data_IF_082245609959
#
_entry.id   IF_082245609959
#
_cell.length_a   1.000
_cell.length_b   1.000
_cell.length_c   1.000
_cell.angle_alpha   90.00
_cell.angle_beta   90.00
_cell.angle_gamma   90.00
#
_symmetry.space_group_name_H-M   'P 1'
#
loop_
_entity.id
_entity.type
_entity.pdbx_description
1 polymer ?
#
# COMPACT_ATOMS: atom_id res chain seq x y z
N UNK A 1 -10.78 33.05 -13.35
CA UNK A 1 -11.54 32.49 -14.67
C UNK A 1 -12.36 31.70 -14.21
N UNK A 2 -13.39 31.76 -14.31
CA UNK A 2 -14.35 30.39 -14.63
C UNK A 2 -14.21 29.36 -15.62
N UNK A 3 -14.26 27.81 -15.10
CA UNK A 3 -13.73 26.93 -16.07
C UNK A 3 -14.34 25.64 -15.56
N UNK A 4 -14.47 24.97 -16.70
CA UNK A 4 -15.33 23.54 -16.64
C UNK A 4 -14.10 22.65 -15.89
N UNK A 5 -14.56 21.58 -14.83
CA UNK A 5 -14.30 20.92 -14.01
C UNK A 5 -13.62 19.40 -15.32
N UNK A 6 -14.07 19.80 -16.42
CA UNK A 6 -13.38 18.74 -17.58
C UNK A 6 -12.32 19.27 -18.43
N UNK A 7 -12.00 20.79 -17.67
CA UNK A 7 -10.89 20.98 -18.31
C UNK A 7 -10.02 21.65 -17.30
N UNK A 8 -10.17 21.20 -16.21
CA UNK A 8 -9.35 21.18 -15.12
C UNK A 8 -7.99 20.44 -15.62
N UNK A 9 -6.80 21.20 -14.93
CA UNK A 9 -5.23 20.51 -14.97
C UNK A 9 -5.35 20.22 -13.42
N UNK A 10 -3.97 19.09 -13.56
CA UNK A 10 -2.86 19.72 -11.70
C UNK A 10 -2.55 20.85 -11.79
N UNK A 11 -2.74 21.45 -10.57
CA UNK A 11 -1.62 22.84 -10.59
C UNK A 11 -2.70 23.71 -10.77
N UNK A 12 -4.15 23.92 -11.05
CA UNK A 12 -5.21 24.77 -11.13
C UNK A 12 -4.86 25.85 -9.18
N UNK A 13 -5.32 26.50 -9.58
CA UNK A 13 -5.49 27.22 -7.75
C UNK A 13 -6.88 27.95 -7.73
N UNK A 14 -7.45 27.25 -6.77
CA UNK A 14 -8.93 27.76 -6.51
C UNK A 14 -8.99 29.55 -6.32
N UNK A 15 -10.01 29.94 -6.46
CA UNK A 15 -10.29 31.03 -6.51
C UNK A 15 -11.39 31.84 -5.36
N UNK A 16 -11.97 30.68 -5.29
CA UNK A 16 -13.72 30.69 -4.86
C UNK A 16 -13.84 29.41 -3.77
N UNK A 17 -14.30 29.26 -2.76
CA UNK A 17 -14.56 28.00 -1.81
C UNK A 17 -15.22 27.37 -2.87
N UNK A 18 -15.47 25.84 -3.12
CA UNK A 18 -16.45 25.17 -3.94
C UNK A 18 -17.33 24.38 -2.73
N UNK A 19 -18.51 24.88 -2.75
CA UNK A 19 -19.36 25.03 -1.85
C UNK A 19 -20.29 23.50 -1.80
N UNK A 20 -20.81 22.90 -1.08
CA UNK A 20 -21.72 21.57 -0.89
C UNK A 20 -23.07 21.98 -0.92
N UNK A 21 -23.79 20.78 -0.37
CA UNK A 21 -24.53 20.60 0.74
C UNK A 21 -24.73 20.99 2.08
N UNK A 22 -23.49 20.95 2.64
CA UNK A 22 -23.01 20.96 4.10
C UNK A 22 -22.73 22.39 4.36
N UNK A 23 -22.33 22.92 5.74
CA UNK A 23 -21.74 24.23 6.15
C UNK A 23 -20.62 24.32 5.51
N UNK A 24 -19.78 23.23 5.24
CA UNK A 24 -18.22 23.47 5.24
C UNK A 24 -18.16 23.14 3.34
N UNK A 25 -17.42 23.82 2.96
CA UNK A 25 -16.23 23.95 1.41
C UNK A 25 -16.24 22.28 1.40
N UNK A 26 -16.42 21.96 0.16
CA UNK A 26 -16.33 20.70 -0.51
C UNK A 26 -14.35 20.98 -0.96
N UNK A 27 -14.02 21.93 -1.30
CA UNK A 27 -12.72 22.02 -1.40
C UNK A 27 -13.06 23.56 -1.19
N UNK A 28 -11.61 24.22 0.16
CA UNK A 28 -11.66 25.52 0.30
C UNK A 28 -11.16 26.19 -1.14
N UNK A 29 -10.91 27.96 -0.68
CA UNK A 29 -10.65 28.26 -1.87
C UNK A 29 -8.74 28.56 -1.41
N UNK A 30 -7.78 29.13 -2.59
CA UNK A 30 -6.83 28.85 -2.19
C UNK A 30 -5.88 27.60 -2.16
N UNK A 31 -6.81 26.64 -2.88
CA UNK A 31 -6.27 24.88 -2.43
C UNK A 31 -5.98 25.17 -4.26
N UNK A 32 -4.52 24.16 -4.32
CA UNK A 32 -4.00 23.61 -5.04
C UNK A 32 -4.68 22.59 -5.77
N UNK A 33 -5.00 22.20 -7.08
CA UNK A 33 -6.09 21.29 -7.58
C UNK A 33 -5.02 20.08 -7.84
N UNK A 34 -5.02 18.74 -7.15
CA UNK A 34 -3.97 17.72 -7.48
C UNK A 34 -5.68 16.79 -8.18
N UNK A 35 -5.60 15.64 -8.78
CA UNK A 35 -6.14 14.59 -9.40
C UNK A 35 -6.98 14.16 -9.10
N UNK A 36 -7.04 13.92 -7.59
CA UNK A 36 -7.79 13.68 -6.01
C UNK A 36 -8.76 14.66 -6.17
N UNK A 37 -8.52 16.22 -6.23
CA UNK A 37 -9.64 17.34 -6.57
C UNK A 37 -10.83 17.43 -7.24
N UNK A 38 -9.90 17.00 -8.42
CA UNK A 38 -10.77 16.88 -10.25
C UNK A 38 -11.82 15.82 -9.85
N UNK A 39 -11.56 14.58 -8.92
CA UNK A 39 -12.20 13.45 -9.12
C UNK A 39 -13.29 13.84 -8.00
N UNK A 40 -12.59 14.60 -6.93
CA UNK A 40 -14.10 15.18 -5.94
C UNK A 40 -14.91 15.86 -6.74
N UNK A 41 -14.84 16.94 -7.09
CA UNK A 41 -15.33 18.06 -8.26
C UNK A 41 -16.57 16.59 -9.43
N UNK A 42 -15.77 15.95 -9.70
CA UNK A 42 -16.64 14.97 -10.39
C UNK A 42 -17.33 14.37 -10.25
N UNK A 43 -17.29 13.63 -8.74
CA UNK A 43 -18.07 12.90 -7.90
C UNK A 43 -19.25 13.75 -7.33
N UNK A 44 -18.85 14.84 -6.97
CA UNK A 44 -20.16 15.92 -6.25
C UNK A 44 -20.69 16.63 -7.24
N UNK A 45 -20.71 16.33 -8.82
CA UNK A 45 -21.17 17.12 -9.90
C UNK A 45 -20.55 18.22 -10.01
N UNK A 46 -19.88 18.89 -9.47
CA UNK A 46 -19.33 20.15 -9.98
C UNK A 46 -19.23 20.32 -11.46
N UNK A 47 -19.92 21.42 -11.83
CA UNK A 47 -19.86 21.35 -13.54
C UNK A 47 -18.59 22.34 -13.53
N UNK A 48 -18.93 22.99 -13.04
CA UNK A 48 -17.82 24.81 -13.13
C UNK A 48 -17.10 25.11 -11.53
N UNK A 49 -16.04 25.97 -11.86
CA UNK A 49 -15.37 26.46 -10.86
C UNK A 49 -14.25 27.52 -11.19
N UNK A 50 -14.10 28.35 -10.17
CA UNK A 50 -12.91 29.46 -10.49
C UNK A 50 -11.88 29.45 -9.74
N UNK A 51 -10.75 29.53 -10.77
CA UNK A 51 -9.58 29.46 -10.65
C UNK A 51 -8.70 30.82 -11.01
N UNK A 52 -7.26 30.51 -10.58
CA UNK A 52 -6.43 31.95 -11.09
C UNK A 52 -6.27 31.29 -12.70
N UNK A 53 -5.89 32.15 -13.71
CA UNK A 53 -5.18 32.66 -14.40
C UNK A 53 -3.56 31.67 -14.48
N UNK A 54 -2.92 31.74 -13.57
CA UNK A 54 -1.91 30.87 -13.31
C UNK A 54 -1.82 29.96 -12.51
N UNK A 55 -1.24 28.86 -13.22
CA UNK A 55 -1.17 27.72 -12.31
C UNK A 55 -0.10 28.07 -10.91
N UNK A 56 0.08 26.72 -10.02
CA UNK A 56 0.85 26.76 -9.17
C UNK A 56 2.29 27.49 -8.89
N UNK A 57 3.03 26.74 -10.35
CA UNK A 57 4.19 27.31 -10.66
C UNK A 57 4.67 28.11 -11.95
N UNK A 58 3.06 29.08 -11.98
CA UNK A 58 3.38 30.42 -12.34
C UNK A 58 3.42 30.63 -14.17
N UNK A 59 3.19 29.55 -14.62
CA UNK A 59 2.55 28.74 -16.19
C UNK A 59 0.96 29.28 -16.09
N UNK A 60 0.60 30.29 -17.45
CA UNK A 60 -0.48 30.26 -18.14
C UNK A 60 -1.59 29.55 -18.23
N UNK A 61 -2.44 29.04 -17.48
CA UNK A 61 -3.82 28.18 -17.77
C UNK A 61 -3.86 27.71 -19.00
N UNK A 62 -3.79 28.78 -19.65
CA UNK A 62 -4.68 28.51 -21.65
C UNK A 62 -3.43 27.72 -21.99
N UNK A 63 -2.20 28.16 -21.56
CA UNK A 63 -1.05 28.11 -22.21
C UNK A 63 -1.16 26.49 -21.97
N UNK A 64 -0.88 25.89 -20.43
CA UNK A 64 -0.51 24.66 -20.05
C UNK A 64 -1.96 23.35 -20.48
N UNK A 65 -2.93 24.17 -20.74
CA UNK A 65 -4.28 23.42 -21.24
C UNK A 65 -3.84 22.66 -22.29
N UNK A 66 -3.30 23.50 -23.02
CA UNK A 66 -3.01 23.31 -24.96
C UNK A 66 -1.73 22.14 -24.73
N UNK A 67 -1.09 22.18 -23.67
CA UNK A 67 0.30 21.21 -23.69
C UNK A 67 -0.31 19.97 -22.93
N UNK A 68 -1.70 20.09 -22.48
CA UNK A 68 -1.73 18.94 -21.42
C UNK A 68 -2.39 18.00 -21.87
N UNK A 69 -2.04 16.42 -22.02
CA UNK A 69 -2.19 15.18 -22.19
C UNK A 69 -2.57 14.40 -21.16
N UNK A 70 -3.98 14.53 -20.52
CA UNK A 70 -4.06 13.85 -19.43
C UNK A 70 -4.03 12.49 -19.06
N UNK A 71 -4.04 12.02 -20.23
CA UNK A 71 -4.20 10.01 -20.12
C UNK A 71 -3.02 9.52 -19.92
N UNK A 72 -2.31 10.06 -21.15
CA UNK A 72 -1.16 9.53 -21.45
C UNK A 72 0.58 9.30 -20.27
N UNK A 73 0.05 10.28 -19.31
CA UNK A 73 1.28 10.57 -18.40
C UNK A 73 1.14 9.38 -17.68
N UNK A 74 0.03 10.12 -17.08
CA UNK A 74 -0.05 8.92 -15.71
C UNK A 74 -0.41 7.27 -15.90
N UNK A 75 -0.90 6.97 -17.39
CA UNK A 75 -1.38 5.83 -17.72
C UNK A 75 0.68 4.98 -18.27
N UNK A 76 1.05 6.18 -18.64
CA UNK A 76 2.66 5.50 -19.20
C UNK A 76 3.76 5.76 -17.34
N UNK A 77 3.41 6.33 -16.35
CA UNK A 77 4.17 6.13 -14.97
C UNK A 77 3.62 4.96 -14.54
N UNK A 78 2.37 4.74 -14.44
CA UNK A 78 1.88 3.53 -14.05
C UNK A 78 2.45 2.06 -15.03
N UNK A 79 2.09 2.27 -16.41
CA UNK A 79 2.82 1.16 -17.00
C UNK A 79 4.48 1.12 -16.94
N UNK A 80 5.50 2.44 -16.58
CA UNK A 80 7.00 2.23 -16.34
C UNK A 80 6.59 1.12 -14.64
N UNK A 81 6.04 1.89 -13.57
CA UNK A 81 6.42 1.36 -12.38
C UNK A 81 5.90 -0.38 -12.46
N UNK A 82 5.07 -0.87 -12.71
CA UNK A 82 4.42 -1.84 -13.13
C UNK A 82 5.13 -3.08 -13.99
N UNK A 83 6.27 -2.14 -15.01
CA UNK A 83 7.25 -3.02 -15.82
C UNK A 83 8.46 -3.42 -14.52
N UNK A 84 8.95 -1.82 -14.12
CA UNK A 84 9.85 -2.10 -13.30
C UNK A 84 9.57 -3.68 -11.88
N UNK A 85 8.24 -3.15 -11.52
CA UNK A 85 7.83 -4.12 -10.22
C UNK A 85 8.08 -5.47 -10.93
N UNK A 86 7.41 -5.97 -12.04
CA UNK A 86 7.46 -7.16 -12.42
C UNK A 86 8.70 -7.41 -12.66
N UNK A 87 9.64 -7.00 -13.50
CA UNK A 87 11.25 -7.04 -13.31
C UNK A 87 11.81 -7.40 -11.67
N UNK A 88 11.31 -6.80 -10.80
CA UNK A 88 12.08 -6.77 -9.45
C UNK A 88 11.47 -8.17 -9.31
N UNK A 89 10.06 -8.75 -8.84
CA UNK A 89 9.80 -9.93 -9.01
C UNK A 89 10.34 -11.43 -9.67
N UNK A 90 10.82 -10.59 -10.83
CA UNK A 90 11.22 -12.06 -11.58
C UNK A 90 12.69 -12.54 -11.28
N UNK A 91 13.41 -11.22 -10.67
CA UNK A 91 14.76 -10.93 -10.05
C UNK A 91 15.09 -11.66 -8.71
N UNK A 92 13.55 -11.42 -7.64
CA UNK A 92 13.56 -12.04 -6.21
C UNK A 92 13.58 -13.63 -6.72
N UNK A 93 12.89 -13.65 -7.54
CA UNK A 93 12.40 -15.19 -8.19
C UNK A 93 13.92 -16.22 -8.73
N UNK A 94 14.84 -15.30 -9.39
CA UNK A 94 16.22 -16.21 -9.70
C UNK A 94 16.57 -16.10 -8.13
N UNK A 95 16.90 -14.95 -7.46
CA UNK A 95 17.84 -14.97 -5.84
C UNK A 95 17.29 -15.93 -5.12
N UNK A 96 15.99 -16.36 -4.90
CA UNK A 96 14.99 -17.04 -3.97
C UNK A 96 15.92 -18.97 -5.00
N UNK A 97 15.59 -19.12 -5.71
CA UNK A 97 16.12 -20.14 -6.17
C UNK A 97 17.78 -20.52 -5.98
N UNK A 98 18.61 -19.13 -6.07
CA UNK A 98 20.12 -19.49 -5.68
C UNK A 98 20.04 -19.89 -4.05
N UNK A 99 19.09 -19.10 -3.22
CA UNK A 99 19.18 -19.44 -1.77
C UNK A 99 18.53 -20.77 -1.10
N UNK A 100 17.81 -21.31 -1.80
CA UNK A 100 17.09 -22.71 -2.60
C UNK A 100 18.58 -23.52 -2.93
N UNK A 101 19.59 -23.39 -3.22
CA UNK A 101 20.36 -24.08 -3.70
C UNK A 101 21.68 -23.66 -2.79
N UNK A 102 21.48 -23.13 -1.64
CA UNK A 102 22.57 -22.79 -0.79
C UNK A 102 23.48 -22.01 -1.11
N UNK A 103 23.33 -20.71 -2.03
CA UNK A 103 24.13 -19.49 -2.27
C UNK A 103 23.81 -18.52 -0.80
N UNK A 104 24.82 -17.66 -0.87
CA UNK A 104 24.27 -17.05 0.01
C UNK A 104 23.89 -15.45 -0.67
N UNK A 105 23.22 -14.52 0.23
CA UNK A 105 22.52 -13.43 -0.15
C UNK A 105 23.62 -12.31 -0.47
N UNK A 106 23.71 -11.82 -2.02
CA UNK A 106 24.13 -10.64 -2.21
C UNK A 106 23.41 -9.82 -2.30
N UNK A 107 24.05 -9.02 -1.16
CA UNK A 107 23.35 -7.70 -0.54
C UNK A 107 23.38 -6.64 -1.69
N UNK A 108 24.51 -6.50 -2.26
CA UNK A 108 25.07 -5.40 -3.47
C UNK A 108 24.37 -5.48 -4.56
N UNK A 109 24.36 -7.31 -4.81
CA UNK A 109 23.17 -7.20 -6.41
C UNK A 109 21.68 -6.57 -6.35
N UNK A 110 21.26 -7.56 -4.95
CA UNK A 110 19.76 -6.50 -4.14
C UNK A 110 19.99 -5.01 -4.56
N UNK A 111 20.51 -4.06 -3.87
CA UNK A 111 20.63 -2.73 -3.54
C UNK A 111 20.54 -2.00 -5.18
N UNK A 112 21.25 -2.97 -6.11
CA UNK A 112 21.30 -2.29 -7.78
C UNK A 112 20.11 -2.07 -8.20
N UNK A 113 19.14 -3.33 -8.21
CA UNK A 113 18.03 -3.06 -8.98
C UNK A 113 17.06 -2.75 -8.02
N UNK A 114 17.05 -3.12 -6.82
CA UNK A 114 15.83 -2.72 -5.40
C UNK A 114 15.77 -1.34 -4.99
N UNK A 115 17.23 -0.67 -5.09
CA UNK A 115 16.97 0.63 -4.25
C UNK A 115 16.13 2.02 -5.18
N UNK A 116 16.37 1.44 -6.77
CA UNK A 116 15.21 2.35 -7.73
C UNK A 116 14.05 2.41 -7.84
N UNK A 117 13.60 1.07 -7.87
CA UNK A 117 12.28 0.81 -7.78
C UNK A 117 11.99 1.18 -6.57
N UNK A 118 12.36 1.22 -5.14
CA UNK A 118 11.89 1.25 -4.05
C UNK A 118 11.83 3.24 -4.20
N UNK A 119 13.16 3.85 -4.31
CA UNK A 119 12.69 4.95 -4.67
C UNK A 119 11.43 5.63 -5.84
N UNK A 120 11.21 4.88 -6.61
CA UNK A 120 10.23 5.62 -7.58
C UNK A 120 8.73 4.85 -6.93
N UNK A 121 8.87 3.95 -6.14
CA UNK A 121 7.52 3.77 -5.37
C UNK A 121 7.20 4.94 -4.07
N UNK A 122 8.54 4.99 -3.68
CA UNK A 122 7.94 6.64 -2.53
C UNK A 122 7.43 7.13 -3.32
N UNK A 123 7.58 7.64 -4.35
CA UNK A 123 6.54 8.88 -4.60
C UNK A 123 5.99 8.66 -5.26
N UNK A 124 5.65 7.49 -5.53
CA UNK A 124 3.92 6.80 -5.99
C UNK A 124 3.01 6.33 -4.54
N UNK A 125 2.52 7.29 -4.27
CA UNK A 125 1.65 6.67 -3.03
C UNK A 125 0.42 5.88 -3.57
N UNK A 126 -0.44 6.26 -4.35
CA UNK A 126 -0.90 5.37 -4.75
C UNK A 126 -0.49 3.90 -5.10
N UNK A 127 0.53 4.03 -6.61
CA UNK A 127 0.51 2.58 -6.43
C UNK A 127 1.47 1.89 -5.28
N UNK A 128 2.00 2.31 -4.41
CA UNK A 128 2.36 1.34 -3.53
C UNK A 128 1.29 0.77 -2.48
N UNK A 129 -0.27 1.42 -2.09
CA UNK A 129 -0.64 0.97 -1.69
C UNK A 129 -1.79 0.15 -2.93
N UNK A 130 -1.79 -0.29 -3.98
CA UNK A 130 -2.32 -0.94 -4.84
C UNK A 130 -1.42 -2.05 -5.48
N UNK A 131 -0.50 -1.99 -4.75
CA UNK A 131 0.43 -3.14 -5.52
C UNK A 131 0.04 -4.57 -5.57
N UNK A 132 -0.69 -4.88 -4.83
CA UNK A 132 -1.27 -6.26 -4.60
C UNK A 132 -2.14 -6.17 -5.54
N UNK A 133 -2.38 -5.56 -7.04
CA UNK A 133 -3.37 -5.73 -7.67
C UNK A 133 -2.19 -6.57 -8.98
N UNK A 134 -1.02 -6.78 -8.92
CA UNK A 134 -0.08 -6.65 -9.66
C UNK A 134 0.44 -8.77 -9.44
N UNK A 135 -0.16 -8.59 -7.92
CA UNK A 135 0.41 -9.99 -7.35
C UNK A 135 -0.26 -11.35 -8.34
N UNK A 136 0.31 -12.15 -8.38
CA UNK A 136 -0.41 -13.83 -9.17
C UNK A 136 -0.40 -14.90 -7.65
N UNK A 137 -1.11 -15.70 -7.73
CA UNK A 137 -0.78 -16.96 -6.91
C UNK A 137 -0.36 -17.69 -7.11
N UNK A 138 0.20 -18.03 -8.75
CA UNK A 138 1.14 -18.96 -8.59
C UNK A 138 2.54 -18.49 -8.09
N UNK A 139 3.16 -17.26 -8.20
CA UNK A 139 4.41 -16.61 -7.53
C UNK A 139 4.25 -15.76 -6.08
N UNK A 140 3.55 -16.12 -5.39
CA UNK A 140 3.12 -15.04 -4.38
C UNK A 140 3.92 -14.94 -3.36
N UNK A 141 4.78 -15.46 -3.02
CA UNK A 141 6.06 -15.76 -2.19
C UNK A 141 6.94 -14.24 -2.88
N UNK A 142 6.78 -14.55 -4.07
CA UNK A 142 7.74 -13.22 -4.64
C UNK A 142 7.89 -11.83 -5.19
N UNK A 143 6.09 -12.03 -4.92
CA UNK A 143 5.17 -10.28 -5.10
C UNK A 143 5.00 -10.30 -3.47
N UNK A 144 5.24 -10.62 -2.74
CA UNK A 144 4.72 -10.56 -1.58
C UNK A 144 6.25 -10.19 -0.78
N UNK A 145 7.43 -10.96 -1.07
CA UNK A 145 8.64 -10.17 -0.26
C UNK A 145 9.06 -8.82 -0.95
N UNK A 146 9.13 -8.80 -2.07
CA UNK A 146 9.22 -7.32 -3.22
C UNK A 146 7.79 -6.68 -2.17
N UNK A 147 6.93 -6.59 -2.70
CA UNK A 147 5.48 -5.87 -1.84
C UNK A 147 6.02 -5.42 -0.34
N UNK A 148 6.43 -5.78 0.47
CA UNK A 148 6.64 -5.99 1.90
C UNK A 148 7.89 -5.18 1.80
N UNK A 149 8.87 -5.35 0.82
CA UNK A 149 10.43 -4.35 0.96
C UNK A 149 9.95 -2.87 0.92
N UNK A 150 8.78 -2.83 0.04
CA UNK A 150 8.20 -1.62 -0.79
C UNK A 150 7.87 -0.56 0.04
N UNK A 151 6.26 -1.70 0.55
CA UNK A 151 5.60 -0.87 1.58
C UNK A 151 6.55 -0.54 3.00
N UNK A 152 7.10 -1.59 3.75
CA UNK A 152 7.38 -0.72 4.74
C UNK A 152 8.52 0.11 4.70
N UNK A 153 9.20 0.09 3.64
CA UNK A 153 10.39 1.32 3.38
C UNK A 153 9.40 2.62 2.64
N UNK A 154 8.24 2.58 2.69
CA UNK A 154 7.32 3.78 2.18
C UNK A 154 6.75 4.08 3.60
N UNK A 155 6.19 3.12 4.59
CA UNK A 155 5.54 3.60 5.42
C UNK A 155 6.98 3.94 6.60
N UNK A 156 7.60 3.93 6.17
CA UNK A 156 9.12 4.35 7.40
C UNK A 156 9.37 5.77 6.92
N UNK A 157 9.16 5.85 5.43
CA UNK A 157 9.47 7.06 5.07
C UNK A 157 8.53 8.16 5.50
N UNK A 158 7.06 7.62 5.88
CA UNK A 158 6.16 8.45 5.30
C UNK A 158 6.08 8.75 7.55
N UNK A 159 6.90 7.47 8.12
CA UNK A 159 6.91 7.73 9.52
C UNK A 159 7.87 8.68 10.04
N UNK A 160 8.67 9.22 9.17
CA UNK A 160 9.82 10.45 9.21
C UNK A 160 10.96 10.08 9.79
N UNK A 161 11.11 8.53 9.26
CA UNK A 161 12.85 8.04 9.14
C UNK A 161 13.36 8.70 8.17
N UNK A 162 15.02 8.78 8.91
CA UNK A 162 15.99 9.18 7.85
C UNK A 162 16.22 8.38 6.39
N UNK A 163 16.49 8.78 5.59
CA UNK A 163 16.94 7.99 4.18
C UNK A 163 17.45 6.73 4.20
N UNK A 164 18.56 6.56 4.70
CA UNK A 164 19.23 5.43 5.62
C UNK A 164 18.53 4.68 6.89
N UNK A 165 17.73 4.49 6.91
CA UNK A 165 16.73 4.04 8.27
C UNK A 165 15.90 3.18 7.17
N UNK A 166 14.72 4.15 6.37
CA UNK A 166 13.78 3.60 6.00
C UNK A 166 14.53 2.40 4.24
N UNK A 167 15.76 2.60 3.70
CA UNK A 167 16.75 2.16 2.97
C UNK A 167 16.38 0.61 3.57
N UNK A 168 16.82 0.80 4.76
CA UNK A 168 17.12 -0.45 5.71
C UNK A 168 16.27 -1.11 6.18
N UNK A 169 15.52 -0.47 6.44
CA UNK A 169 13.62 -1.23 7.06
C UNK A 169 13.35 -2.13 5.41
N UNK A 170 13.00 -0.99 4.55
CA UNK A 170 12.68 -2.01 3.31
C UNK A 170 13.82 -2.82 2.45
N UNK A 171 14.74 -2.69 2.99
CA UNK A 171 15.65 -4.26 2.67
C UNK A 171 15.35 -5.39 3.82
N UNK A 172 15.16 -5.00 5.26
CA UNK A 172 14.54 -5.77 5.95
C UNK A 172 12.92 -6.63 5.56
N UNK A 173 12.60 -5.93 4.94
CA UNK A 173 11.10 -6.44 4.33
C UNK A 173 11.22 -7.31 3.41
N UNK A 174 11.99 -6.61 2.19
CA UNK A 174 12.28 -7.66 1.56
C UNK A 174 13.18 -8.94 1.47
N UNK A 175 13.55 -9.09 2.89
CA UNK A 175 14.43 -10.14 2.91
C UNK A 175 13.67 -11.30 4.25
N UNK A 176 12.74 -10.50 4.87
CA UNK A 176 12.02 -11.14 5.92
C UNK A 176 11.72 -12.50 5.66
N UNK A 177 11.38 -12.87 4.19
CA UNK A 177 10.54 -14.43 4.05
C UNK A 177 11.87 -15.02 3.20
N UNK A 178 13.18 -14.83 3.13
CA UNK A 178 14.18 -15.57 2.65
C UNK A 178 14.15 -16.82 3.06
N UNK A 179 13.93 -17.16 4.45
CA UNK A 179 14.14 -18.14 5.26
C UNK A 179 13.37 -19.27 4.79
N UNK A 180 12.53 -18.87 3.24
CA UNK A 180 11.05 -19.94 3.42
C UNK A 180 11.40 -20.58 1.63
N UNK A 181 12.99 -20.13 1.51
CA UNK A 181 13.63 -20.91 0.38
C UNK A 181 14.18 -22.20 1.58
N UNK A 182 14.10 -22.49 2.55
CA UNK A 182 14.37 -23.52 3.30
C UNK A 182 13.35 -24.72 3.31
N UNK A 183 12.34 -24.04 3.14
CA UNK A 183 10.73 -25.29 3.56
C UNK A 183 10.76 -25.78 1.89
N UNK A 184 10.38 -27.14 2.27
CA UNK A 184 9.94 -27.88 1.31
C UNK A 184 8.92 -27.72 0.97
N UNK A 185 9.16 -28.26 -0.91
CA UNK A 185 8.37 -27.59 -2.13
C UNK A 185 6.97 -28.14 -1.76
N UNK A 186 6.42 -28.97 -1.03
CA UNK A 186 5.73 -29.58 -0.73
C UNK A 186 4.87 -28.86 0.25
N UNK A 187 5.25 -28.28 1.02
CA UNK A 187 4.65 -27.11 2.01
C UNK A 187 4.31 -25.96 1.57
N UNK A 188 5.11 -25.43 0.52
CA UNK A 188 4.88 -24.36 -0.21
C UNK A 188 3.84 -24.06 -1.33
N UNK A 189 3.71 -25.28 -1.81
CA UNK A 189 2.53 -25.21 -3.11
C UNK A 189 1.67 -26.37 -2.16
N UNK A 190 0.99 -26.87 -1.27
CA UNK A 190 0.05 -27.48 -0.92
C UNK A 190 -1.02 -26.89 -1.35
N UNK A 191 -2.02 -27.36 -1.74
CA UNK A 191 -3.50 -27.06 -1.94
C UNK A 191 -4.55 -27.74 -0.80
N UNK A 192 -4.28 -26.83 0.31
CA UNK A 192 -5.26 -27.57 1.73
C UNK A 192 -5.02 -26.76 2.55
N UNK A 193 -5.78 -27.43 3.58
CA UNK A 193 -5.25 -26.78 5.38
C UNK A 193 -3.86 -27.73 5.28
N UNK A 194 -2.86 -26.83 6.49
CA UNK A 194 -1.64 -27.10 6.62
C UNK A 194 -1.76 -27.74 7.85
N UNK A 195 -0.99 -29.29 8.26
CA UNK A 195 -0.86 -29.73 9.18
C UNK A 195 -0.12 -28.60 10.67
N UNK A 196 -0.55 -29.06 11.76
CA UNK A 196 0.25 -28.11 13.10
C UNK A 196 1.51 -28.63 12.69
N UNK A 197 2.08 -29.75 12.27
CA UNK A 197 3.53 -29.79 12.07
C UNK A 197 4.03 -28.70 10.71
N UNK A 198 3.36 -29.08 10.34
CA UNK A 198 3.53 -27.83 9.06
C UNK A 198 3.89 -26.25 9.58
N UNK A 199 2.62 -26.04 10.02
CA UNK A 199 2.43 -24.32 10.42
C UNK A 199 3.82 -24.24 11.36
N UNK A 200 3.84 -25.37 12.53
CA UNK A 200 4.92 -25.07 13.14
C UNK A 200 6.60 -24.87 12.37
N UNK A 201 6.57 -25.73 11.01
CA UNK A 201 7.94 -25.79 10.15
C UNK A 201 8.02 -24.01 9.39
N UNK A 202 6.40 -24.11 9.39
CA UNK A 202 6.86 -22.68 8.99
C UNK A 202 7.21 -21.72 9.09
N UNK A 203 7.02 -21.59 10.89
CA UNK A 203 7.28 -20.42 11.99
C UNK A 203 8.24 -20.60 11.89
N UNK A 204 9.31 -21.47 11.35
CA UNK A 204 10.95 -21.18 11.85
C UNK A 204 11.57 -20.44 10.51
N UNK A 205 10.70 -20.04 9.53
CA UNK A 205 11.28 -19.13 8.66
C UNK A 205 11.91 -18.04 8.71
N UNK A 206 11.38 -16.87 10.12
CA UNK A 206 11.81 -15.99 10.45
C UNK A 206 13.58 -16.31 11.03
N UNK A 207 13.74 -17.51 12.02
CA UNK A 207 14.73 -17.47 12.26
C UNK A 207 15.79 -18.14 10.80
N UNK A 208 15.43 -18.63 9.98
CA UNK A 208 15.61 -19.31 8.82
C UNK A 208 16.63 -17.65 8.49
N UNK A 209 15.62 -16.89 8.10
CA UNK A 209 15.66 -15.65 7.30
C UNK A 209 16.91 -15.04 8.57
N UNK A 210 16.69 -14.52 9.46
CA UNK A 210 17.70 -14.19 10.18
C UNK A 210 19.14 -14.88 10.21
N UNK A 211 19.38 -16.29 10.08
CA UNK A 211 20.55 -16.83 9.77
C UNK A 211 21.17 -16.67 8.46
N UNK A 212 20.49 -16.11 7.86
CA UNK A 212 20.91 -15.72 6.53
C UNK A 212 21.40 -13.80 6.28
N UNK A 213 21.08 -13.19 7.04
CA UNK A 213 21.40 -12.11 7.17
C UNK A 213 22.01 -11.29 8.02
N UNK A 214 22.09 -12.25 8.93
CA UNK A 214 23.05 -11.73 10.07
C UNK A 214 24.64 -11.46 9.94
N UNK A 215 24.95 -11.96 8.91
CA UNK A 215 26.75 -11.72 8.80
C UNK A 215 26.62 -11.06 7.67
N UNK A 216 25.62 -10.15 7.39
CA UNK A 216 25.41 -8.75 6.16
C UNK A 216 25.94 -7.93 7.02
N UNK A 217 27.01 -7.27 6.54
CA UNK A 217 27.86 -5.88 7.35
C UNK A 217 27.26 -4.90 6.42
N UNK A 218 26.41 -4.68 5.85
CA UNK A 218 25.47 -3.96 4.96
C UNK A 218 24.11 -3.20 5.67
N UNK A 219 23.72 -4.32 6.57
CA UNK A 219 22.77 -4.36 7.23
C UNK A 219 22.80 -3.98 8.48
N UNK A 220 22.59 -3.16 9.19
CA UNK A 220 22.32 -3.02 10.58
C UNK A 220 21.70 -3.73 11.85
N UNK A 221 22.41 -3.81 12.63
CA UNK A 221 21.94 -4.82 13.68
C UNK A 221 19.49 -4.49 14.32
N UNK A 222 19.50 -3.69 14.07
CA UNK A 222 17.94 -2.89 14.35
C UNK A 222 17.04 -3.68 13.05
N UNK A 223 17.73 -3.75 11.75
CA UNK A 223 17.26 -4.56 10.68
C UNK A 223 16.95 -5.74 10.57
N UNK A 224 18.14 -6.38 10.75
CA UNK A 224 18.89 -7.82 11.16
C UNK A 224 17.67 -7.98 12.34
N UNK A 225 17.29 -8.10 13.60
CA UNK A 225 16.69 -8.11 14.45
C UNK A 225 14.96 -7.93 13.63
N UNK A 226 15.29 -7.21 13.07
CA UNK A 226 13.52 -6.46 12.50
C UNK A 226 13.08 -8.18 11.79
N UNK A 227 13.73 -8.55 10.88
CA UNK A 227 13.67 -9.71 9.95
C UNK A 227 13.31 -11.38 10.71
N UNK A 228 14.02 -10.95 12.24
CA UNK A 228 13.39 -12.05 13.16
C UNK A 228 12.39 -12.08 13.35
N UNK A 229 11.78 -10.64 13.92
CA UNK A 229 10.74 -10.44 14.86
C UNK A 229 9.20 -10.24 13.95
N UNK A 230 9.29 -9.81 12.70
CA UNK A 230 7.74 -9.12 11.71
C UNK A 230 6.80 -10.36 11.91
N UNK A 231 7.10 -11.07 12.50
CA UNK A 231 6.09 -12.37 12.87
C UNK A 231 5.60 -11.49 14.61
N UNK A 232 6.11 -11.73 15.17
CA UNK A 232 5.79 -11.16 16.79
C UNK A 232 4.93 -9.68 16.58
N UNK A 233 4.32 -9.96 17.65
CA UNK A 233 2.95 -9.54 18.02
C UNK A 233 2.87 -8.67 19.27
N UNK A 234 2.62 -7.29 19.60
CA UNK A 234 2.82 -6.27 20.64
C UNK A 234 2.21 -7.29 22.18
N UNK A 235 1.24 -8.14 21.96
CA UNK A 235 0.65 -8.45 22.96
C UNK A 235 1.16 -9.91 23.22
N UNK A 236 2.38 -10.15 22.52
CA UNK A 236 3.47 -11.59 22.67
C UNK A 236 2.46 -12.70 22.27
N UNK A 237 1.65 -12.47 20.98
CA UNK A 237 1.23 -14.22 20.93
C UNK A 237 1.54 -14.10 19.41
N UNK A 238 2.55 -13.49 18.69
CA UNK A 238 3.57 -13.70 17.47
C UNK A 238 4.37 -14.85 17.98
N UNK A 239 5.50 -15.23 17.00
CA UNK A 239 6.06 -16.07 16.98
C UNK A 239 7.82 -15.32 15.88
N UNK A 240 9.37 -15.98 16.01
CA UNK A 240 8.93 -17.36 16.82
C UNK A 240 9.63 -16.94 18.44
N UNK A 241 9.37 -15.90 19.14
CA UNK A 241 10.23 -15.80 20.28
C UNK A 241 9.00 -15.17 21.57
N UNK A 242 7.35 -15.24 20.97
CA UNK A 242 6.63 -14.79 21.62
C UNK A 242 6.93 -13.35 22.46
N UNK A 243 7.75 -12.40 22.65
CA UNK A 243 8.37 -11.28 22.86
C UNK A 243 6.99 -10.19 22.91
N UNK A 244 7.02 -9.45 23.66
CA UNK A 244 6.52 -8.68 23.90
C UNK A 244 6.48 -7.21 23.67
N UNK A 245 5.75 -6.24 23.95
CA UNK A 245 6.17 -4.66 22.89
C UNK A 245 7.66 -4.36 24.11
N UNK A 246 7.73 -4.21 24.52
CA UNK A 246 9.43 -3.49 24.91
C UNK A 246 10.31 -4.10 24.30
N UNK A 247 10.46 -5.23 23.99
CA UNK A 247 11.49 -6.21 23.59
C UNK A 247 11.44 -6.54 21.22
N UNK A 248 10.10 -6.21 21.29
CA UNK A 248 9.95 -5.90 19.56
C UNK A 248 10.69 -4.71 19.21
N UNK A 249 11.41 -4.86 18.02
CA UNK A 249 12.03 -3.33 17.51
C UNK A 249 11.37 -2.74 16.76
N UNK A 250 11.59 -1.55 16.68
CA UNK A 250 10.01 -0.51 15.84
C UNK A 250 10.04 -1.07 14.28
N UNK A 251 11.83 -1.24 14.11
CA UNK A 251 11.21 -1.29 12.23
C UNK A 251 10.97 -2.86 12.24
N UNK A 252 10.43 -3.92 13.03
CA UNK A 252 9.66 -4.96 12.96
C UNK A 252 8.28 -4.72 12.66
N UNK A 253 7.81 -3.79 13.70
CA UNK A 253 6.02 -3.22 13.73
C UNK A 253 5.84 -2.57 12.40
N UNK A 254 7.21 -1.79 11.26
CA UNK A 254 6.32 -1.75 10.00
C UNK A 254 6.39 -2.54 9.41
N UNK A 255 7.27 -3.49 9.30
CA UNK A 255 7.47 -4.89 8.39
C UNK A 255 6.22 -6.06 8.61
N UNK A 256 5.60 -5.89 9.86
CA UNK A 256 4.66 -6.57 10.36
C UNK A 256 3.54 -6.43 9.93
N UNK A 257 3.24 -4.81 9.92
CA UNK A 257 2.08 -4.06 9.05
C UNK A 257 2.39 -3.97 7.85
N UNK A 258 3.33 -3.83 6.98
CA UNK A 258 3.61 -4.15 5.72
C UNK A 258 3.03 -5.83 5.73
N UNK A 259 3.59 -6.56 6.31
CA UNK A 259 3.41 -8.39 5.61
C UNK A 259 1.76 -8.59 5.85
N UNK A 260 1.17 -7.75 6.92
CA UNK A 260 -0.72 -8.28 7.51
C UNK A 260 -1.63 -7.65 6.01
N UNK A 261 -1.02 -6.35 5.80
CA UNK A 261 -1.28 -5.68 4.38
C UNK A 261 -1.38 -5.94 3.38
N UNK A 262 -0.04 -6.55 2.80
CA UNK A 262 -0.14 -7.31 1.88
C UNK A 262 -0.79 -8.76 1.69
N UNK A 263 -0.64 -8.95 2.56
CA UNK A 263 -0.97 -11.14 2.50
C UNK A 263 -2.58 -10.94 2.64
N UNK A 264 -3.24 -9.84 3.06
CA UNK A 264 -4.35 -9.91 3.05
C UNK A 264 -5.25 -9.37 1.80
N UNK A 265 -4.76 -8.71 1.24
CA UNK A 265 -5.02 -7.71 0.19
C UNK A 265 -4.38 -8.79 -1.38
N UNK A 266 -3.68 -9.65 -0.95
CA UNK A 266 -3.64 -10.55 -2.31
C UNK A 266 -4.29 -11.74 -2.44
N UNK A 267 -4.19 -12.28 -3.22
CA UNK A 267 -4.71 -13.76 -3.62
C UNK A 267 -3.76 -14.77 -2.64
N UNK A 268 -4.16 -16.07 -2.65
CA UNK A 268 -3.79 -17.22 -1.85
C UNK A 268 -4.23 -18.26 -2.38
N UNK A 269 -3.16 -19.47 -2.40
CA UNK A 269 -3.91 -20.89 -2.64
C UNK A 269 -5.17 -20.93 -1.64
N UNK A 270 -5.23 -20.33 -0.42
CA UNK A 270 -5.70 -21.14 0.57
C UNK A 270 -7.02 -19.69 1.08
N UNK A 271 -6.91 -18.53 -0.17
CA UNK A 271 -7.82 -17.69 1.28
C UNK A 271 -7.76 -16.68 0.03
N UNK A 272 -8.92 -16.04 -0.56
CA UNK A 272 -9.60 -15.22 -1.79
C UNK A 272 -8.87 -13.15 -0.87
N UNK A 273 -8.39 -12.41 -1.74
CA UNK A 273 -8.13 -11.29 -0.78
C UNK A 273 -9.33 -10.39 -0.49
N UNK A 274 -8.75 -9.85 0.27
CA UNK A 274 -9.62 -8.79 0.90
C UNK A 274 -9.91 -7.20 0.32
N UNK A 275 -10.84 -6.38 0.41
CA UNK A 275 -10.64 -5.35 0.11
C UNK A 275 -9.55 -4.30 0.93
N UNK A 276 -8.45 -3.61 0.41
CA UNK A 276 -8.01 -3.08 1.00
C UNK A 276 -8.44 -1.90 2.81
N UNK A 277 -9.93 -1.54 2.33
CA UNK A 277 -10.79 -1.26 3.62
C UNK A 277 -10.83 -1.99 4.63
N UNK A 278 -11.46 -3.36 4.02
CA UNK A 278 -11.92 -4.69 4.97
C UNK A 278 -10.46 -4.83 5.68
N UNK A 279 -9.36 -4.95 5.20
CA UNK A 279 -8.24 -4.91 5.64
C UNK A 279 -7.93 -4.21 6.64
N UNK A 280 -8.01 -2.75 6.60
CA UNK A 280 -7.47 -1.76 7.58
C UNK A 280 -8.55 -1.58 9.12
N UNK A 281 -9.97 -2.30 8.56
CA UNK A 281 -11.07 -2.52 9.35
C UNK A 281 -10.46 -3.72 10.36
N UNK A 282 -10.11 -4.65 10.18
CA UNK A 282 -9.70 -5.76 10.74
C UNK A 282 -8.41 -5.83 11.56
N UNK A 283 -7.67 -5.04 10.93
CA UNK A 283 -6.35 -4.86 11.80
C UNK A 283 -7.10 -3.72 13.06
N UNK A 284 -7.83 -2.61 12.84
CA UNK A 284 -7.73 -1.52 13.54
C UNK A 284 -9.11 -2.36 14.83
N UNK A 285 -9.91 -3.32 14.83
CA UNK A 285 -11.11 -4.13 15.12
C UNK A 285 -10.23 -5.17 15.78
N UNK A 286 -9.99 -6.26 15.09
CA UNK A 286 -9.64 -7.28 15.58
C UNK A 286 -8.32 -7.97 16.22
N UNK A 287 -7.35 -6.82 15.89
CA UNK A 287 -5.72 -6.78 15.61
C UNK A 287 -5.30 -5.81 16.90
N UNK A 288 -6.78 -5.58 17.23
CA UNK A 288 -5.93 -3.95 18.42
C UNK A 288 -5.23 -5.02 20.01
N UNK A 289 -4.12 -4.08 20.15
CA UNK A 289 -2.77 -4.32 20.87
C UNK A 289 -2.07 -5.19 20.38
N UNK A 290 -2.15 -5.77 18.85
CA UNK A 290 -1.22 -6.65 17.96
C UNK A 290 -0.10 -5.78 17.33
N UNK A 291 -0.36 -4.25 16.83
CA UNK A 291 0.58 -3.89 16.11
C UNK A 291 0.58 -2.59 16.32
N UNK A 292 2.02 -1.58 16.01
CA UNK A 292 1.55 -0.04 16.49
C UNK A 292 0.81 0.57 15.84
N UNK A 293 0.25 1.22 16.80
CA UNK A 293 -0.77 2.20 16.36
C UNK A 293 -0.25 3.60 15.37
N UNK A 294 1.03 4.16 15.09
CA UNK A 294 1.33 4.71 14.56
C UNK A 294 1.60 4.25 13.07
N UNK A 295 2.24 3.62 13.06
CA UNK A 295 2.45 2.36 11.35
C UNK A 295 1.06 2.25 11.29
N UNK A 296 -0.13 1.92 11.54
CA UNK A 296 -1.31 1.44 11.45
C UNK A 296 -2.55 2.88 11.01
N UNK A 297 -2.06 4.10 11.79
CA UNK A 297 -2.47 5.47 11.67
C UNK A 297 -2.21 5.70 10.30
N UNK A 298 -0.87 5.72 9.53
CA UNK A 298 -0.03 6.03 9.05
C UNK A 298 -0.60 5.16 7.53
N UNK A 299 -0.76 4.21 7.46
CA UNK A 299 -1.20 3.07 6.13
C UNK A 299 -3.02 3.38 6.35
N UNK A 300 -3.74 3.44 7.17
CA UNK A 300 -4.80 4.26 7.58
C UNK A 300 -5.61 5.64 6.52
N UNK A 301 -4.27 6.66 7.14
CA UNK A 301 -4.54 7.91 6.27
C UNK A 301 -4.05 8.25 5.11
N UNK A 302 -3.45 7.17 4.43
CA UNK A 302 -2.97 7.08 3.05
C UNK A 302 -3.55 6.57 2.44
N UNK A 303 -4.47 5.06 2.81
CA UNK A 303 -5.36 5.09 2.09
C UNK A 303 -6.43 5.45 2.19
N UNK A 304 -7.10 6.26 3.05
CA UNK A 304 -8.36 6.82 3.08
C UNK A 304 -7.90 8.23 1.77
N UNK A 305 -7.16 8.85 2.08
CA UNK A 305 -6.68 9.99 0.84
C UNK A 305 -6.82 9.66 -0.33
N UNK A 306 -6.19 8.31 -1.12
CA UNK A 306 -6.14 8.05 -2.06
C UNK A 306 -7.24 7.36 -2.62
N UNK A 307 -8.30 7.32 -1.93
CA UNK A 307 -9.38 6.20 -2.05
C UNK A 307 -10.71 7.13 -2.51
N UNK A 308 -10.14 8.34 -2.54
CA UNK A 308 -11.78 9.02 -3.16
C UNK A 308 -11.68 9.52 -4.88
N UNK A 309 -13.16 8.93 -5.41
CA UNK A 309 -12.79 8.97 -7.04
C UNK A 309 -12.95 7.58 -7.08
N UNK A 310 -12.25 6.96 -6.30
CA UNK A 310 -12.04 5.42 -6.97
C UNK A 310 -13.31 4.26 -6.91
N UNK A 311 -13.59 4.08 -8.01
CA UNK A 311 -14.76 2.59 -8.38
C UNK A 311 -14.90 1.73 -7.90
N UNK A 312 -15.93 1.57 -6.96
CA UNK A 312 -15.91 0.09 -6.02
C UNK A 312 -17.08 -1.09 -6.69
N UNK A 313 -16.62 -1.92 -6.30
CA UNK A 313 -18.09 -2.59 -6.40
C UNK A 313 -18.57 -3.31 -4.57
N UNK A 314 -19.79 -3.02 -4.80
CA UNK A 314 -20.10 -3.26 -2.85
C UNK A 314 -20.64 -4.75 -3.14
N UNK A 315 -20.74 -5.05 -1.64
CA UNK A 315 -21.15 -6.45 -1.30
C UNK A 315 -22.79 -6.53 -1.99
N UNK A 316 -23.42 -5.67 -2.38
CA UNK A 316 -24.56 -6.15 -3.03
C UNK A 316 -24.68 -6.56 -4.42
N UNK A 317 -23.42 -6.35 -5.24
CA UNK A 317 -22.70 -6.16 -6.16
C UNK A 317 -23.29 -4.64 -6.98
N UNK A 318 -23.34 -3.99 -6.42
CA UNK A 318 -23.59 -2.35 -7.05
C UNK A 318 -22.21 -1.74 -7.25
N UNK A 319 -21.80 -1.49 -8.17
CA UNK A 319 -20.69 -0.33 -8.77
C UNK A 319 -21.07 1.03 -8.19
N UNK A 320 -20.65 1.56 -7.31
CA UNK A 320 -20.02 2.91 -7.01
C UNK A 320 -18.85 3.87 -6.73
N UNK A 321 -18.72 4.93 -6.82
CA UNK A 321 -17.79 5.67 -6.43
C UNK A 321 -17.56 6.30 -5.18
N UNK A 322 -16.22 6.04 -4.73
CA UNK A 322 -16.09 6.68 -2.85
C UNK A 322 -16.21 8.46 -3.38
N UNK A 323 -16.67 8.84 -2.05
CA UNK A 323 -17.03 10.26 -2.06
C UNK A 323 -16.09 10.86 -1.26
N UNK A 324 -16.61 10.22 0.58
CA UNK A 324 -15.91 9.97 1.07
C UNK A 324 -15.20 9.65 1.96
N UNK A 325 -14.14 9.06 2.29
CA UNK A 325 -13.56 8.41 3.43
C UNK A 325 -13.06 9.27 4.92
N UNK A 326 -13.39 8.52 6.26
CA UNK A 326 -13.28 9.07 7.71
C UNK A 326 -11.93 8.48 7.53
N UNK A 327 -10.61 8.87 7.82
CA UNK A 327 -9.32 8.71 8.83
C UNK A 327 -9.43 7.70 9.99
N UNK A 328 -10.36 8.07 10.57
CA UNK A 328 -10.39 7.72 11.74
C UNK A 328 -11.48 6.46 11.94
N UNK A 329 -12.32 5.87 10.70
CA UNK A 329 -12.96 4.83 10.75
C UNK A 329 -12.83 4.83 8.98
N UNK A 330 -12.08 4.12 8.64
CA UNK A 330 -11.94 3.76 6.71
C UNK A 330 -12.91 2.90 6.80
N UNK A 331 -13.42 1.82 7.37
CA UNK A 331 -14.47 1.04 7.02
C UNK A 331 -15.52 1.93 6.32
N UNK A 332 -15.59 3.22 6.99
CA UNK A 332 -17.52 3.92 7.07
C UNK A 332 -16.71 4.83 5.83
N UNK A 333 -17.33 4.55 4.56
CA UNK A 333 -17.01 5.24 3.53
C UNK A 333 -18.55 5.43 3.02
N UNK A 334 -18.54 7.03 2.64
CA UNK A 334 -19.83 7.75 1.25
C UNK A 334 -19.27 7.08 0.45
N UNK A 335 -20.05 6.57 -0.55
CA UNK A 335 -20.12 6.20 -2.05
C UNK A 335 -21.29 6.81 -2.78
N UNK A 336 -21.23 6.93 -4.15
CA UNK A 336 -22.37 7.51 -4.93
C UNK A 336 -22.34 6.49 -5.56
N UNK A 337 -23.73 5.61 -6.18
CA UNK A 337 -24.26 4.63 -6.61
C UNK A 337 -24.41 4.97 -7.86
N UNK A 338 -23.55 4.24 -9.31
CA UNK A 338 -23.62 4.38 -10.59
C UNK A 338 -25.36 4.26 -10.74
N UNK A 339 -26.26 3.63 -10.56
CA UNK A 339 -27.52 3.26 -11.42
C UNK A 339 -28.05 4.49 -10.63
N UNK A 340 -28.39 4.88 -9.51
CA UNK A 340 -29.48 5.93 -8.82
C UNK A 340 -29.03 7.11 -8.53
N UNK A 341 -27.44 7.04 -8.71
CA UNK A 341 -26.62 8.37 -7.86
C UNK A 341 -27.00 8.71 -6.32
N UNK A 342 -27.58 8.33 -5.93
CA UNK A 342 -27.95 8.37 -4.35
C UNK A 342 -26.19 7.93 -3.98
N UNK A 343 -26.31 8.92 -2.93
CA UNK A 343 -25.06 9.34 -2.22
C UNK A 343 -25.58 7.49 -0.59
N UNK A 344 -24.54 7.53 -0.64
CA UNK A 344 -25.05 5.91 0.62
C UNK A 344 -24.12 5.89 1.35
N UNK A 345 -24.17 6.13 3.12
CA UNK A 345 -22.99 5.63 3.94
C UNK A 345 -23.18 4.12 3.63
N UNK A 346 -21.90 3.68 3.59
CA UNK A 346 -21.87 2.17 3.58
C UNK A 346 -22.24 1.39 5.24
N UNK A 347 -22.09 1.65 6.09
CA UNK A 347 -22.28 1.76 7.50
C UNK A 347 -23.70 1.74 7.63
N UNK A 348 -24.00 2.62 7.09
CA UNK A 348 -25.69 2.25 7.71
C UNK A 348 -26.71 1.73 6.98
N UNK A 349 -26.13 1.28 6.24
CA UNK A 349 -26.83 0.43 5.19
C UNK A 349 -26.32 -1.35 5.51
N UNK A 350 -25.48 -1.27 6.40
CA UNK A 350 -24.62 -2.68 6.38
C UNK A 350 -23.86 -3.17 4.89
N UNK A 351 -23.56 -2.06 3.80
CA UNK A 351 -22.33 -2.77 3.19
C UNK A 351 -21.31 -2.21 3.32
N UNK A 352 -20.16 -3.57 2.40
CA UNK A 352 -19.02 -2.91 2.36
C UNK A 352 -17.76 -3.20 0.78
N UNK A 353 -16.96 -2.68 1.01
CA UNK A 353 -16.41 -3.07 -0.34
C UNK A 353 -15.72 -4.33 -0.22
N UNK A 354 -16.04 -4.58 -1.61
CA UNK A 354 -15.91 -5.98 -1.88
C UNK A 354 -14.40 -6.02 -3.09
N UNK A 355 -14.49 -4.96 -3.92
CA UNK A 355 -13.57 -4.71 -5.25
C UNK A 355 -13.22 -3.16 -5.15
N UNK A 356 -12.04 -2.97 -5.89
CA UNK A 356 -11.83 -1.83 -5.90
C UNK A 356 -10.71 -1.78 -7.56
N UNK A 357 -11.72 -0.63 -8.14
CA UNK A 357 -10.76 -0.88 -9.34
C UNK A 357 -10.16 0.31 -10.19
#
# INVERSE_FOLDING_TARGET
MQVNVKELIPGCILTKDVEGKTSRPIIPKNTVIYPVHINTLHAFRIKEVEISAKLSNGEDFEEAVRNYEPETVQARVDDEFREQYLEGVYRHQKMFKRWRNGFDIDLPEIRDWFLPLLVEATKNRQEILRIHHYASEAEYIHHHSLSMGLIAGYLAQRLGLEKGEWIQVALGGLLSDCGMSYMSRDIMHKKGALSEKEIKEIQQHPVHSYRMVEDLTAMNKKVKLAVLQHHERLDGSGYPLGVRQDKIQFYSQIIAVSDIYHAMTSERPYRKKQSPFKVIDEIQKEQFGKYDMRVTKVLTEDLANISVGTTVRLSNNELADIVFVDPSTPAHLMVRLHRSEVFLSLKEEGLYVEEVY
#
